data_IF_413135088113
#
_entry.id   IF_413135088113
#
_cell.length_a   1.000
_cell.length_b   1.000
_cell.length_c   1.000
_cell.angle_alpha   90.00
_cell.angle_beta   90.00
_cell.angle_gamma   90.00
#
_symmetry.space_group_name_H-M   'P 1'
#
loop_
_entity.id
_entity.type
_entity.pdbx_description
1 polymer ?
#
# COMPACT_ATOMS: atom_id res chain seq x y z
N UNK A 1 -13.25 -6.97 -11.40
CA UNK A 1 -13.16 -5.59 -12.49
C UNK A 1 -13.47 -5.51 -14.09
N UNK A 2 -14.10 -4.93 -14.83
CA UNK A 2 -14.60 -5.10 -15.89
C UNK A 2 -13.94 -5.22 -16.85
N UNK A 3 -12.29 -4.30 -17.05
CA UNK A 3 -11.58 -4.73 -17.04
C UNK A 3 -10.30 -6.10 -17.33
N UNK A 4 -10.62 -6.81 -18.55
CA UNK A 4 -9.19 -7.96 -18.20
C UNK A 4 -8.12 -7.68 -17.94
N UNK A 5 -7.85 -6.55 -19.04
CA UNK A 5 -6.51 -5.78 -19.21
C UNK A 5 -6.08 -4.33 -18.07
N UNK A 6 -5.08 -4.28 -16.98
CA UNK A 6 -4.24 -3.21 -16.37
C UNK A 6 -3.29 -3.17 -16.41
N UNK A 7 -2.60 -1.90 -16.55
CA UNK A 7 -1.43 -1.45 -16.42
C UNK A 7 -0.62 -2.00 -15.13
N UNK A 8 0.53 -2.50 -15.51
CA UNK A 8 1.28 -3.26 -14.40
C UNK A 8 2.61 -2.54 -13.92
N UNK A 9 2.34 -1.57 -13.15
CA UNK A 9 2.45 0.14 -12.47
C UNK A 9 3.25 -0.33 -11.54
N UNK A 10 3.72 0.29 -10.98
CA UNK A 10 4.18 0.17 -9.43
C UNK A 10 3.10 1.23 -8.99
N UNK A 11 2.53 0.59 -7.34
CA UNK A 11 1.79 1.43 -6.67
C UNK A 11 2.83 1.50 -5.16
N UNK A 12 2.70 2.69 -4.64
CA UNK A 12 3.31 3.10 -3.25
C UNK A 12 2.35 2.79 -2.34
N UNK A 13 2.02 1.98 -1.99
CA UNK A 13 0.78 1.88 -0.98
C UNK A 13 1.43 1.48 0.40
N UNK A 14 0.14 2.10 1.37
CA UNK A 14 0.21 2.42 2.90
C UNK A 14 -0.64 2.05 3.70
N UNK A 15 -0.65 1.59 4.62
CA UNK A 15 -1.42 1.72 5.66
C UNK A 15 -2.00 3.42 6.05
N UNK A 16 -3.18 3.41 5.95
CA UNK A 16 -3.27 4.69 6.82
C UNK A 16 -3.29 5.12 7.67
N UNK A 17 -3.40 3.95 9.38
CA UNK A 17 -2.47 3.85 10.87
C UNK A 17 -1.28 4.70 10.36
N UNK A 18 -0.14 3.65 9.51
CA UNK A 18 0.61 3.75 9.61
C UNK A 18 1.64 5.09 9.00
N UNK A 19 0.37 5.92 8.81
CA UNK A 19 0.54 7.25 8.32
C UNK A 19 -0.13 8.30 9.56
N UNK A 20 -0.82 7.91 10.24
CA UNK A 20 -0.92 8.77 11.71
C UNK A 20 0.07 8.65 12.36
N UNK A 21 0.75 6.84 12.13
CA UNK A 21 1.36 6.89 13.66
C UNK A 21 2.94 7.69 13.13
N UNK A 22 3.15 7.50 11.98
CA UNK A 22 4.64 8.85 11.32
C UNK A 22 3.61 10.14 11.62
N UNK A 23 3.24 10.48 11.33
CA UNK A 23 2.64 12.21 11.93
C UNK A 23 3.03 12.52 13.27
N UNK A 24 2.52 11.43 14.12
CA UNK A 24 2.56 11.27 15.70
C UNK A 24 4.11 11.99 16.47
N UNK A 25 4.64 10.96 15.71
CA UNK A 25 6.27 10.36 15.62
C UNK A 25 6.94 11.40 15.68
N UNK A 26 7.00 12.20 14.10
CA UNK A 26 7.31 13.33 13.48
C UNK A 26 7.37 14.90 14.41
N UNK A 27 5.95 14.07 15.14
CA UNK A 27 5.49 15.88 16.23
C UNK A 27 6.41 15.59 17.11
N UNK A 28 6.22 14.50 18.10
CA UNK A 28 6.87 14.67 19.18
C UNK A 28 7.88 14.25 19.20
N UNK A 29 8.77 14.17 18.25
CA UNK A 29 10.46 13.89 17.89
C UNK A 29 11.21 14.77 18.24
N UNK A 30 11.88 15.30 19.08
CA UNK A 30 12.59 16.67 18.39
C UNK A 30 13.43 16.94 17.62
N UNK A 31 13.87 15.75 17.23
CA UNK A 31 15.08 15.69 16.25
C UNK A 31 14.58 15.18 14.64
N UNK A 32 13.05 15.44 14.50
CA UNK A 32 12.65 15.71 13.68
C UNK A 32 12.50 17.29 12.84
N UNK A 33 13.13 17.16 11.65
CA UNK A 33 13.28 17.99 10.84
C UNK A 33 13.26 17.52 9.38
N UNK A 34 12.46 18.91 8.71
CA UNK A 34 12.22 19.33 6.97
C UNK A 34 10.95 18.50 7.01
N UNK A 35 11.25 17.77 5.80
CA UNK A 35 10.27 16.65 4.93
C UNK A 35 10.68 15.47 5.48
N UNK A 36 9.69 14.49 5.29
CA UNK A 36 9.92 12.63 5.80
C UNK A 36 8.88 12.05 4.31
N UNK A 37 9.27 11.26 3.78
CA UNK A 37 8.77 10.56 2.58
C UNK A 37 8.00 9.69 3.63
N UNK A 38 6.75 8.59 3.34
CA UNK A 38 6.04 7.54 3.97
C UNK A 38 5.80 7.06 2.57
N UNK A 39 6.47 6.32 2.68
CA UNK A 39 5.78 5.41 1.25
C UNK A 39 7.19 3.98 1.41
N UNK A 40 7.45 3.03 2.57
CA UNK A 40 8.13 2.07 2.39
C UNK A 40 8.22 0.97 1.87
N UNK A 41 6.54 0.79 0.63
CA UNK A 41 6.46 -0.20 -0.15
C UNK A 41 6.48 0.43 -1.34
N UNK A 42 6.72 -0.49 -2.17
CA UNK A 42 6.60 -0.07 -3.90
C UNK A 42 6.08 -1.11 -4.16
N UNK A 43 5.13 -1.66 -4.90
CA UNK A 43 4.38 -3.17 -5.59
C UNK A 43 4.11 -2.73 -6.52
N UNK A 44 4.11 -3.87 -7.35
CA UNK A 44 3.54 -4.07 -8.74
C UNK A 44 2.41 -4.52 -8.51
N UNK A 45 1.15 -3.63 -9.45
CA UNK A 45 -0.15 -4.07 -9.41
C UNK A 45 -0.28 -5.81 -9.47
N UNK A 46 0.19 -6.51 -10.49
CA UNK A 46 0.03 -7.84 -10.43
C UNK A 46 0.75 -8.74 -9.40
N UNK A 47 1.48 -7.77 -7.91
CA UNK A 47 1.85 -8.35 -6.92
C UNK A 47 0.53 -8.58 -6.00
N UNK A 48 -0.16 -6.69 -5.95
CA UNK A 48 -1.04 -6.85 -5.25
C UNK A 48 -2.27 -7.65 -5.24
N UNK A 49 -2.51 -8.06 -6.75
CA UNK A 49 -3.39 -8.91 -7.34
C UNK A 49 -3.32 -10.28 -7.05
N UNK A 50 -1.89 -10.65 -6.67
CA UNK A 50 -1.61 -12.21 -6.31
C UNK A 50 -1.65 -12.01 -4.71
N UNK A 51 -1.76 -11.13 -3.67
CA UNK A 51 -2.01 -11.26 -2.53
C UNK A 51 -3.64 -11.14 -2.44
N UNK A 52 -4.74 -10.52 -3.09
CA UNK A 52 -5.93 -10.25 -2.81
C UNK A 52 -6.57 -11.64 -3.36
N UNK A 53 -6.23 -12.44 -4.18
CA UNK A 53 -6.48 -13.51 -4.98
C UNK A 53 -6.75 -14.78 -3.71
N UNK A 54 -5.06 -14.33 -3.27
CA UNK A 54 -4.71 -15.69 -2.15
C UNK A 54 -5.46 -15.12 -0.66
N UNK A 55 -5.85 -14.09 -0.83
CA UNK A 55 -6.93 -13.72 0.68
C UNK A 55 -8.14 -13.83 0.44
N UNK A 56 -8.70 -13.32 -0.97
CA UNK A 56 -10.21 -13.91 -1.13
C UNK A 56 -9.93 -14.17 -2.95
N UNK A 57 -9.67 -15.75 -3.14
CA UNK A 57 -10.21 -15.96 -4.21
C UNK A 57 -11.62 -15.77 -5.05
N UNK A 58 -12.45 -15.97 -4.52
CA UNK A 58 -14.14 -15.85 -5.08
C UNK A 58 -14.15 -14.31 -5.61
N UNK A 59 -13.50 -13.55 -5.79
CA UNK A 59 -13.79 -12.16 -6.52
C UNK A 59 -13.22 -12.56 -8.32
N UNK A 60 -13.71 -11.36 -8.93
CA UNK A 60 -13.46 -11.29 -10.04
C UNK A 60 -12.13 -10.44 -10.51
N UNK A 61 -10.92 -11.00 -10.96
CA UNK A 61 -9.61 -10.28 -11.09
C UNK A 61 -9.25 -10.19 -12.52
N UNK A 62 -8.50 -9.12 -12.12
CA UNK A 62 -7.69 -8.71 -13.85
C UNK A 62 -6.88 -10.11 -14.08
N UNK A 63 -6.51 -10.22 -15.18
CA UNK A 63 -6.17 -11.82 -15.91
C UNK A 63 -4.81 -11.36 -17.18
N UNK A 64 -4.96 -9.69 -17.42
CA UNK A 64 -3.90 -9.48 -18.19
C UNK A 64 -2.78 -8.56 -17.76
N UNK A 65 -2.05 -8.39 -18.04
CA UNK A 65 -1.14 -6.79 -17.53
C UNK A 65 -0.33 -6.70 -18.66
N UNK A 66 -0.23 -5.34 -18.85
CA UNK A 66 0.51 -4.26 -19.63
C UNK A 66 1.60 -3.97 -19.02
N UNK A 67 2.81 -3.78 -19.39
CA UNK A 67 3.86 -3.14 -18.77
C UNK A 67 4.35 -1.51 -18.78
N UNK A 68 4.53 -1.08 -18.25
CA UNK A 68 4.84 0.46 -18.45
C UNK A 68 5.94 0.98 -17.63
N UNK A 69 6.55 2.10 -18.37
CA UNK A 69 7.59 2.50 -18.10
C UNK A 69 7.54 3.09 -16.44
N UNK A 70 8.68 2.44 -15.39
CA UNK A 70 8.89 2.82 -14.49
C UNK A 70 9.20 4.28 -13.30
N UNK A 71 8.46 5.22 -12.63
CA UNK A 71 8.69 6.09 -11.92
C UNK A 71 9.71 5.75 -10.91
N UNK A 72 10.04 6.81 -10.20
CA UNK A 72 10.91 7.22 -9.54
C UNK A 72 11.21 6.43 -8.01
N UNK A 73 12.18 5.46 -7.61
CA UNK A 73 12.10 4.79 -6.42
C UNK A 73 12.34 5.70 -4.92
N UNK A 74 11.20 5.49 -4.26
CA UNK A 74 11.51 6.84 -3.07
C UNK A 74 11.81 6.05 -1.49
N UNK A 75 12.59 6.52 -1.26
CA UNK A 75 13.23 5.90 0.07
C UNK A 75 12.30 6.49 1.39
N UNK A 76 11.77 5.89 2.52
CA UNK A 76 11.53 5.80 3.49
C UNK A 76 12.77 6.01 4.63
N UNK A 77 13.53 5.85 4.27
CA UNK A 77 14.83 5.48 5.30
C UNK A 77 15.08 6.29 6.50
N UNK A 78 14.34 8.18 6.38
CA UNK A 78 14.70 9.14 6.81
C UNK A 78 13.99 8.61 7.89
N UNK A 79 12.56 8.58 8.19
CA UNK A 79 11.61 7.85 8.44
C UNK A 79 11.69 7.15 9.54
N UNK A 80 12.22 5.88 8.98
CA UNK A 80 12.57 4.48 9.74
C UNK A 80 13.57 4.86 10.67
N UNK A 81 14.85 5.73 10.27
CA UNK A 81 15.74 6.54 11.13
C UNK A 81 15.39 7.03 12.13
N UNK A 82 13.65 7.60 12.54
CA UNK A 82 13.16 8.20 13.78
C UNK A 82 12.35 6.77 14.64
N UNK A 83 12.84 5.96 13.90
CA UNK A 83 12.45 4.57 15.01
C UNK A 83 10.80 4.27 14.38
N UNK A 84 10.50 4.56 13.02
CA UNK A 84 8.79 4.60 12.39
C UNK A 84 9.03 2.95 11.46
N UNK A 85 7.71 2.38 12.24
CA UNK A 85 7.18 1.10 11.65
C UNK A 85 6.52 0.62 10.93
N UNK A 86 6.55 -0.02 10.04
CA UNK A 86 5.23 0.00 9.28
C UNK A 86 4.57 -1.38 9.07
N UNK A 87 3.10 -1.55 8.74
CA UNK A 87 2.65 -2.87 8.88
C UNK A 87 2.84 -3.79 7.48
N UNK A 88 2.78 -4.96 7.45
CA UNK A 88 2.99 -5.91 6.50
C UNK A 88 1.56 -5.40 5.23
N UNK A 89 1.92 -5.27 4.20
CA UNK A 89 0.83 -5.19 2.73
C UNK A 89 -0.12 -5.96 2.97
N UNK A 90 -0.01 -6.96 3.03
CA UNK A 90 -1.06 -8.41 3.37
C UNK A 90 -2.33 -7.58 4.77
N UNK A 91 -2.01 -7.27 5.61
CA UNK A 91 -2.72 -6.82 6.59
C UNK A 91 -3.01 -5.46 5.82
N UNK A 92 -2.97 -4.74 5.30
CA UNK A 92 -3.40 -3.41 5.12
C UNK A 92 -4.58 -3.62 3.58
N UNK A 93 -4.09 -4.61 3.05
CA UNK A 93 -5.04 -5.50 1.81
C UNK A 93 -6.22 -5.74 2.77
N UNK A 94 -5.96 -7.21 3.30
CA UNK A 94 -6.91 -7.93 3.96
C UNK A 94 -8.10 -6.76 4.54
N UNK A 95 -7.72 -5.57 5.65
CA UNK A 95 -7.97 -4.98 6.39
C UNK A 95 -9.06 -4.28 5.84
N UNK A 96 -8.67 -3.53 4.58
CA UNK A 96 -9.45 -3.04 3.33
C UNK A 96 -10.10 -3.43 2.52
N UNK A 97 -10.71 -4.74 2.79
CA UNK A 97 -11.35 -5.52 1.99
C UNK A 97 -12.11 -5.83 2.84
N UNK A 98 -12.35 -6.05 4.28
CA UNK A 98 -13.40 -6.32 5.71
C UNK A 98 -13.55 -4.96 5.60
N UNK A 99 -12.89 -3.97 5.79
CA UNK A 99 -13.92 -2.95 5.75
C UNK A 99 -14.59 -2.15 4.68
N UNK A 100 -14.61 -2.58 3.24
CA UNK A 100 -15.62 -2.66 2.26
C UNK A 100 -16.59 -3.78 2.33
N UNK A 101 -16.17 -4.73 2.97
CA UNK A 101 -17.22 -6.14 3.05
C UNK A 101 -18.54 -5.24 4.43
N UNK A 102 -18.06 -4.72 5.17
CA UNK A 102 -18.67 -3.84 6.32
C UNK A 102 -19.12 -2.84 6.21
N UNK A 103 -18.89 -2.09 4.83
CA UNK A 103 -19.73 -1.17 4.63
C UNK A 103 -20.61 -1.21 3.16
N UNK A 104 -20.79 -2.33 3.21
CA UNK A 104 -21.59 -2.38 1.71
C UNK A 104 -21.24 -2.00 0.80
N UNK A 105 -19.73 -2.24 0.49
CA UNK A 105 -19.01 -1.95 -0.90
C UNK A 105 -18.76 -3.26 -1.39
N UNK A 106 -18.27 -3.96 -1.11
CA UNK A 106 -17.69 -5.44 -1.18
C UNK A 106 -19.12 -6.13 -0.67
N UNK A 107 -19.69 -7.11 -1.75
CA UNK A 107 -20.15 -8.25 -1.04
C UNK A 107 -19.53 -9.82 -1.24
#
# INVERSE_FOLDING_TARGET
GEHETVENRFWNLMDVRDVADALLLAYENPAASGRYICSPVRIKVSDVISILKTLYPTYTYPKNFTEVEEGNVMSSEKLQKLGWTFRPVEKTLGDSVESYKASGILN
#
